data_IF_470419102468
#
_entry.id   IF_470419102468
#
_cell.length_a   1.000
_cell.length_b   1.000
_cell.length_c   1.000
_cell.angle_alpha   90.00
_cell.angle_beta   90.00
_cell.angle_gamma   90.00
#
_symmetry.space_group_name_H-M   'P 1'
#
loop_
_entity.id
_entity.type
_entity.pdbx_description
1 polymer ?
#
# COMPACT_ATOMS: atom_id res chain seq x y z
N UNK A 1 -10.51 11.87 -26.19
CA UNK A 1 -9.47 11.45 -25.22
C UNK A 1 -9.33 10.24 -25.34
N UNK A 2 -8.22 9.73 -24.92
CA UNK A 2 -7.58 8.10 -24.65
C UNK A 2 -8.14 7.80 -23.74
N UNK A 3 -8.66 6.66 -23.63
CA UNK A 3 -9.31 5.61 -22.29
C UNK A 3 -8.34 4.60 -22.09
N UNK A 4 -7.86 4.71 -20.11
CA UNK A 4 -6.74 3.69 -20.19
C UNK A 4 -7.79 3.01 -18.83
N UNK A 5 -7.87 1.91 -19.00
CA UNK A 5 -8.98 1.02 -17.91
C UNK A 5 -7.74 0.59 -16.18
N UNK A 6 -8.25 1.55 -15.24
CA UNK A 6 -7.12 1.15 -14.46
C UNK A 6 -7.59 0.38 -13.19
N UNK A 7 -6.75 -0.67 -13.14
CA UNK A 7 -7.03 -1.79 -12.27
C UNK A 7 -6.58 -2.47 -10.53
N UNK A 8 -7.27 -1.42 -9.66
CA UNK A 8 -7.12 -1.67 -8.37
C UNK A 8 -7.60 -2.22 -7.29
N UNK A 9 -7.02 -2.70 -6.44
CA UNK A 9 -7.59 -2.97 -5.41
C UNK A 9 -8.29 -1.63 -4.53
N UNK A 10 -6.88 -1.08 -3.75
CA UNK A 10 -7.49 0.25 -3.37
C UNK A 10 -8.08 1.67 -3.90
N UNK A 11 -9.41 1.82 -3.46
CA UNK A 11 -10.24 3.05 -4.13
C UNK A 11 -10.91 3.39 -2.55
N UNK A 12 -10.86 4.55 -2.71
CA UNK A 12 -12.27 5.52 -1.96
C UNK A 12 -13.46 4.71 -1.86
N UNK A 13 -13.87 4.26 -0.26
CA UNK A 13 -13.51 4.97 0.99
C UNK A 13 -12.56 4.04 1.68
N UNK A 14 -11.77 3.56 0.82
CA UNK A 14 -10.43 2.95 1.50
C UNK A 14 -9.49 4.00 1.86
N UNK A 15 -8.58 3.50 3.44
CA UNK A 15 -8.12 4.14 3.66
C UNK A 15 -6.55 3.87 3.46
N UNK A 16 -5.31 4.67 4.06
CA UNK A 16 -4.27 4.05 3.40
C UNK A 16 -3.21 4.62 2.13
N UNK A 17 -1.63 4.53 2.44
CA UNK A 17 -1.37 4.93 1.64
C UNK A 17 -0.92 4.10 0.25
N UNK A 18 -1.73 2.86 0.13
CA UNK A 18 -2.27 2.20 -1.30
C UNK A 18 -3.53 2.75 -2.20
N UNK A 19 -3.55 4.25 -1.74
CA UNK A 19 -4.88 4.51 -2.30
C UNK A 19 -4.62 5.42 -3.22
N UNK A 20 -4.28 6.30 -2.07
CA UNK A 20 -3.37 7.88 -2.62
C UNK A 20 -2.55 8.19 -4.26
N UNK A 21 -1.60 6.70 -4.49
CA UNK A 21 -0.95 7.23 -5.77
C UNK A 21 -2.08 6.97 -6.98
N UNK A 22 -3.00 6.08 -7.31
CA UNK A 22 -4.37 6.43 -8.23
C UNK A 22 -5.44 6.88 -8.07
N UNK A 23 -5.46 7.23 -6.76
CA UNK A 23 -6.58 8.39 -6.91
C UNK A 23 -5.89 10.12 -7.54
N UNK A 24 -4.88 10.09 -7.09
CA UNK A 24 -4.29 11.26 -7.25
C UNK A 24 -4.21 11.44 -8.86
N UNK A 25 -3.11 10.38 -9.44
CA UNK A 25 -2.75 10.19 -10.83
C UNK A 25 -4.18 10.17 -11.49
N UNK A 26 -5.90 9.72 -11.07
CA UNK A 26 -7.04 9.45 -11.97
C UNK A 26 -7.31 10.76 -12.04
N UNK A 27 -7.30 12.03 -10.76
CA UNK A 27 -7.50 13.01 -11.08
C UNK A 27 -6.68 14.05 -12.18
N UNK A 28 -5.34 14.11 -12.49
CA UNK A 28 -4.27 14.33 -13.14
C UNK A 28 -4.32 13.82 -14.65
N UNK A 29 -5.10 12.85 -14.84
CA UNK A 29 -5.06 12.43 -15.97
C UNK A 29 -5.79 12.97 -17.39
N UNK A 30 -6.39 13.12 -16.92
CA UNK A 30 -7.38 14.14 -18.04
C UNK A 30 -6.71 15.51 -18.56
N UNK A 31 -5.80 16.02 -17.79
CA UNK A 31 -5.43 17.27 -18.07
C UNK A 31 -4.23 16.91 -19.01
N UNK A 32 -3.35 15.20 -19.28
CA UNK A 32 -2.65 14.65 -20.05
C UNK A 32 -3.86 14.31 -21.46
N UNK A 33 -5.14 14.27 -21.80
CA UNK A 33 -5.68 13.58 -22.58
C UNK A 33 -6.15 12.11 -22.51
N UNK A 34 -5.84 11.72 -21.13
CA UNK A 34 -6.72 10.62 -21.08
C UNK A 34 -7.33 10.57 -19.90
N UNK A 35 -8.89 9.59 -20.22
CA UNK A 35 -9.81 9.48 -20.10
C UNK A 35 -9.89 8.04 -18.97
N UNK A 36 -9.29 7.96 -17.24
CA UNK A 36 -9.62 7.01 -16.39
C UNK A 36 -10.57 5.84 -16.56
N UNK A 37 -10.84 4.77 -16.86
CA UNK A 37 -12.16 3.92 -15.87
C UNK A 37 -11.43 3.27 -14.88
N UNK A 38 -11.53 2.91 -13.62
CA UNK A 38 -11.49 2.22 -12.52
C UNK A 38 -12.54 1.04 -12.26
N UNK A 39 -11.03 0.16 -12.09
CA UNK A 39 -11.86 -0.99 -11.92
C UNK A 39 -11.31 -1.74 -10.58
N UNK A 40 -12.54 -1.53 -9.37
CA UNK A 40 -11.96 -2.14 -8.31
C UNK A 40 -13.01 -3.02 -7.51
N UNK A 41 -12.48 -3.66 -6.51
CA UNK A 41 -13.68 -4.08 -5.68
C UNK A 41 -14.32 -3.64 -5.33
N UNK A 42 -15.70 -3.71 -5.17
CA UNK A 42 -17.23 -3.35 -4.24
C UNK A 42 -17.18 -3.30 -3.07
N UNK A 43 -16.47 -4.67 -2.40
CA UNK A 43 -16.42 -4.60 -0.61
C UNK A 43 -14.81 -5.45 -0.34
N UNK A 44 -13.82 -4.73 -0.96
CA UNK A 44 -12.67 -4.82 -0.40
C UNK A 44 -12.50 -5.31 1.17
N UNK A 45 -11.44 -6.03 1.88
CA UNK A 45 -11.12 -6.31 2.82
C UNK A 45 -9.85 -5.13 3.60
N UNK A 46 -10.03 -3.84 3.99
CA UNK A 46 -9.50 -3.13 4.00
C UNK A 46 -9.17 -2.76 5.55
N UNK A 47 -7.93 -2.25 5.76
CA UNK A 47 -7.32 -1.55 7.40
C UNK A 47 -7.86 -0.71 7.81
N UNK A 48 -8.66 0.08 6.83
CA UNK A 48 -8.98 1.34 7.59
C UNK A 48 -9.90 2.13 6.31
N UNK A 49 -10.72 2.78 6.74
CA UNK A 49 -11.62 4.11 5.90
C UNK A 49 -11.45 5.13 5.96
N UNK A 50 -11.28 5.63 5.14
CA UNK A 50 -11.31 7.12 5.16
C UNK A 50 -12.42 7.68 3.87
N UNK A 51 -13.26 8.08 4.26
CA UNK A 51 -14.25 8.66 3.87
C UNK A 51 -13.75 10.31 3.28
N UNK A 52 -12.97 10.92 3.58
CA UNK A 52 -12.45 12.29 3.02
C UNK A 52 -11.98 12.19 1.79
N UNK A 53 -11.00 11.00 1.59
CA UNK A 53 -10.88 10.69 0.18
C UNK A 53 -11.97 10.75 -0.88
N UNK A 54 -13.10 11.18 -0.48
CA UNK A 54 -14.15 10.78 -1.81
C UNK A 54 -14.54 12.06 -2.23
N UNK A 55 -13.55 13.59 -1.50
CA UNK A 55 -14.15 14.46 -2.11
C UNK A 55 -13.12 14.39 -3.67
N UNK A 56 -12.10 13.62 -3.37
CA UNK A 56 -10.85 13.54 -4.54
C UNK A 56 -11.55 12.90 -5.56
N UNK A 57 -12.65 12.00 -5.58
CA UNK A 57 -12.69 11.60 -6.47
C UNK A 57 -13.82 12.28 -7.38
N UNK A 58 -13.60 12.19 -8.78
CA UNK A 58 -14.64 13.30 -9.67
C UNK A 58 -15.49 12.73 -10.18
N UNK A 59 -16.72 13.39 -9.75
CA UNK A 59 -18.03 12.71 -10.21
C UNK A 59 -18.77 12.32 -12.08
N UNK A 60 -17.24 13.24 -12.95
CA UNK A 60 -17.06 12.42 -14.06
C UNK A 60 -16.37 10.97 -14.21
N UNK A 61 -16.28 10.78 -13.16
CA UNK A 61 -15.24 9.46 -13.08
C UNK A 61 -15.76 8.23 -13.40
N UNK A 62 -15.72 7.34 -14.26
CA UNK A 62 -16.00 6.28 -14.39
C UNK A 62 -15.72 5.22 -13.21
N UNK A 63 -16.66 4.81 -12.21
CA UNK A 63 -15.86 4.00 -11.83
C UNK A 63 -16.55 2.41 -11.81
N UNK A 64 -16.03 1.13 -12.03
CA UNK A 64 -16.70 -0.16 -12.13
C UNK A 64 -16.31 -0.80 -10.80
N UNK A 65 -17.19 -1.06 -9.70
CA UNK A 65 -17.02 -1.50 -8.74
C UNK A 65 -17.55 -3.13 -8.97
N UNK A 66 -17.19 -3.98 -8.24
CA UNK A 66 -17.50 -5.46 -8.67
C UNK A 66 -17.19 -6.53 -7.02
N UNK A 67 -18.23 -7.49 -6.89
CA UNK A 67 -17.94 -8.08 -5.54
C UNK A 67 -16.84 -8.96 -5.59
N UNK A 68 -15.91 -9.05 -4.54
CA UNK A 68 -14.67 -9.94 -4.47
C UNK A 68 -15.42 -10.82 -3.21
N UNK A 69 -15.20 -12.20 -3.65
CA UNK A 69 -14.90 -13.21 -2.47
C UNK A 69 -13.81 -13.46 -1.98
N UNK A 70 -12.94 -13.15 -0.97
CA UNK A 70 -11.80 -13.39 -0.45
C UNK A 70 -11.81 -14.10 0.79
N UNK A 71 -10.81 -15.22 0.94
CA UNK A 71 -10.96 -16.13 1.97
C UNK A 71 -10.58 -15.81 3.19
N UNK A 72 -10.95 -14.83 3.35
CA UNK A 72 -10.84 -14.29 4.90
C UNK A 72 -11.89 -14.70 5.62
N UNK A 73 -13.15 -14.20 4.65
CA UNK A 73 -14.15 -15.12 5.30
C UNK A 73 -14.50 -15.97 6.03
N UNK A 74 -14.14 -16.68 5.21
CA UNK A 74 -14.05 -18.41 5.86
C UNK A 74 -13.28 -18.88 6.83
N UNK A 75 -12.24 -17.97 6.90
CA UNK A 75 -11.08 -18.08 7.78
C UNK A 75 -11.48 -17.85 9.38
N UNK A 76 -12.54 -16.01 9.21
CA UNK A 76 -13.19 -15.20 10.44
C UNK A 76 -14.05 -16.41 10.88
N UNK A 77 -14.60 -17.10 10.47
CA UNK A 77 -15.69 -17.78 10.41
C UNK A 77 -15.20 -19.06 11.29
N UNK A 78 -14.22 -19.52 10.46
CA UNK A 78 -13.62 -20.93 11.44
C UNK A 78 -12.79 -20.31 12.49
N UNK A 79 -11.96 -19.86 12.97
CA UNK A 79 -11.09 -18.99 13.79
C UNK A 79 -12.36 -18.17 14.91
N UNK A 80 -13.55 -17.63 14.64
CA UNK A 80 -14.22 -17.37 15.62
C UNK A 80 -13.75 -15.79 15.59
N UNK A 81 -13.26 -15.00 15.01
CA UNK A 81 -12.51 -13.76 15.00
C UNK A 81 -13.65 -13.11 14.78
N UNK A 82 -13.88 -11.78 15.16
CA UNK A 82 -14.73 -10.64 14.93
C UNK A 82 -14.05 -9.72 14.30
N UNK A 83 -15.44 -9.32 13.23
CA UNK A 83 -14.79 -8.51 12.12
C UNK A 83 -14.61 -7.16 12.54
N UNK A 84 -13.19 -6.58 12.18
CA UNK A 84 -12.46 -5.60 12.37
C UNK A 84 -10.99 -5.81 12.69
N UNK A 85 -10.97 -6.87 13.33
CA UNK A 85 -9.42 -7.59 13.91
C UNK A 85 -8.61 -7.99 12.82
N UNK A 86 -7.76 -7.17 12.36
CA UNK A 86 -6.61 -7.17 11.24
C UNK A 86 -5.56 -8.57 11.31
N UNK A 87 -5.85 -8.80 9.82
CA UNK A 87 -4.35 -10.29 10.15
C UNK A 87 -2.83 -9.53 9.49
N UNK A 88 -3.25 -8.39 9.20
CA UNK A 88 -1.33 -7.71 8.47
C UNK A 88 -0.65 -7.34 9.68
N UNK A 89 -1.13 -7.07 11.10
CA UNK A 89 -0.11 -6.29 11.87
C UNK A 89 0.08 -7.64 12.66
N UNK A 90 -0.23 -9.07 12.55
CA UNK A 90 -0.03 -10.05 12.97
C UNK A 90 1.38 -10.50 12.53
N UNK A 91 1.83 -9.99 11.25
CA UNK A 91 3.25 -10.79 10.48
C UNK A 91 4.53 -9.97 10.95
N UNK A 92 4.09 -9.14 11.46
CA UNK A 92 5.41 -8.64 12.51
C UNK A 92 5.43 -8.73 13.70
N UNK A 93 4.90 -9.35 15.04
CA UNK A 93 4.58 -8.96 16.53
C UNK A 93 5.21 -10.83 16.20
N UNK A 94 6.46 -10.92 16.98
CA UNK A 94 6.88 -12.16 17.27
C UNK A 94 6.59 -12.72 18.72
N UNK A 95 5.76 -12.55 18.94
CA UNK A 95 4.92 -13.00 20.21
C UNK A 95 4.39 -14.83 20.04
N UNK A 96 4.92 -15.57 20.79
CA UNK A 96 4.42 -16.92 20.56
C UNK A 96 2.73 -17.17 20.05
N UNK A 97 2.98 -17.23 18.69
CA UNK A 97 1.70 -18.06 17.62
C UNK A 97 1.17 -19.49 17.85
N UNK A 98 0.23 -19.67 18.56
CA UNK A 98 -0.04 -20.75 18.47
C UNK A 98 -0.44 -21.98 17.05
N UNK A 99 -0.03 -23.11 17.44
CA UNK A 99 -0.21 -24.05 16.25
C UNK A 99 -1.24 -23.48 15.40
N UNK A 100 -2.29 -23.43 15.69
CA UNK A 100 -3.67 -23.19 14.48
C UNK A 100 -3.36 -21.87 13.80
N UNK A 101 -2.59 -20.61 14.75
CA UNK A 101 -1.97 -19.43 13.69
C UNK A 101 -1.10 -20.16 12.63
N UNK A 102 -0.03 -20.49 13.40
CA UNK A 102 1.19 -21.40 12.34
C UNK A 102 0.46 -21.93 11.05
N UNK A 103 -0.48 -22.83 11.41
CA UNK A 103 -1.08 -24.05 10.16
C UNK A 103 -1.55 -22.60 9.28
N UNK A 104 -2.70 -21.58 9.78
CA UNK A 104 -2.90 -20.82 9.21
C UNK A 104 -2.82 -19.57 8.23
N UNK A 105 -1.13 -19.07 9.08
CA UNK A 105 -0.56 -18.17 8.19
C UNK A 105 0.36 -18.70 6.79
N UNK A 106 0.47 -20.38 6.95
CA UNK A 106 1.04 -21.38 6.20
C UNK A 106 0.27 -21.66 4.63
N UNK A 107 -1.19 -21.77 5.07
CA UNK A 107 -1.77 -22.22 4.39
C UNK A 107 -2.04 -20.92 3.59
N UNK A 108 -2.39 -19.85 4.26
CA UNK A 108 -2.70 -18.35 3.38
C UNK A 108 -1.77 -18.48 2.69
N UNK A 109 -0.78 -18.27 3.19
CA UNK A 109 1.07 -18.09 2.27
C UNK A 109 0.82 -19.45 0.51
N UNK A 110 0.51 -20.39 1.05
CA UNK A 110 1.03 -21.60 -0.02
C UNK A 110 -0.19 -21.57 -0.80
N UNK A 111 -1.10 -21.23 -0.36
CA UNK A 111 -2.82 -21.72 -1.70
C UNK A 111 -3.22 -20.33 -2.06
N UNK A 112 -3.39 -18.91 -1.51
CA UNK A 112 -3.68 -17.76 -2.42
C UNK A 112 -2.80 -17.56 -2.89
N UNK A 113 -2.39 -17.84 -4.03
CA UNK A 113 -0.80 -17.18 -4.75
C UNK A 113 -1.73 -16.43 -6.06
N UNK A 114 -0.79 -15.14 -6.11
CA UNK A 114 -0.07 -14.47 -5.70
C UNK A 114 -0.43 -13.83 -3.96
N UNK A 115 -1.44 -13.98 -4.22
CA UNK A 115 -2.39 -13.14 -2.86
C UNK A 115 -4.11 -13.60 -2.66
N UNK A 116 -4.33 -13.06 -1.69
CA UNK A 116 -5.86 -13.51 -1.20
C UNK A 116 -6.73 -12.94 -2.36
N UNK A 117 -6.47 -12.42 -2.82
CA UNK A 117 -7.38 -11.79 -3.94
C UNK A 117 -7.25 -12.54 -5.43
N UNK A 118 -6.59 -13.73 -5.69
CA UNK A 118 -6.55 -14.53 -6.42
C UNK A 118 -7.77 -15.19 -7.18
N UNK A 119 -8.46 -15.53 -6.14
CA UNK A 119 -10.33 -15.79 -6.71
C UNK A 119 -10.97 -14.75 -7.31
N UNK A 120 -10.35 -13.40 -7.80
CA UNK A 120 -11.14 -12.50 -8.14
C UNK A 120 -10.35 -12.24 -9.43
N UNK A 121 -9.45 -12.68 -9.61
CA UNK A 121 -8.42 -12.82 -11.24
C UNK A 121 -10.06 -13.03 -12.41
N UNK A 122 -10.30 -14.30 -12.20
CA UNK A 122 -10.53 -15.38 -13.07
C UNK A 122 -12.71 -14.25 -13.05
N UNK A 123 -13.46 -14.21 -12.60
CA UNK A 123 -14.42 -13.42 -12.62
C UNK A 123 -14.35 -12.09 -13.47
N UNK A 124 -12.99 -11.17 -13.03
CA UNK A 124 -12.46 -10.13 -13.06
C UNK A 124 -12.69 -9.93 -15.00
N UNK A 125 -11.30 -11.16 -15.18
CA UNK A 125 -11.69 -11.33 -16.64
C UNK A 125 -12.28 -11.53 -17.48
N UNK A 126 -13.92 -12.75 -16.74
CA UNK A 126 -14.61 -12.52 -17.41
C UNK A 126 -15.65 -11.52 -17.67
N UNK A 127 -15.64 -10.58 -16.78
CA UNK A 127 -16.18 -9.42 -16.50
C UNK A 127 -16.05 -8.54 -17.72
N UNK A 128 -14.89 -8.40 -17.50
CA UNK A 128 -14.02 -7.08 -18.30
C UNK A 128 -13.91 -7.57 -19.79
N UNK A 129 -13.90 -8.65 -20.34
CA UNK A 129 -13.92 -9.40 -21.58
C UNK A 129 -15.59 -8.86 -22.22
N UNK A 130 -16.18 -9.29 -21.01
CA UNK A 130 -17.52 -9.12 -22.14
C UNK A 130 -17.62 -7.25 -21.97
N UNK A 131 -17.20 -6.79 -21.26
CA UNK A 131 -17.36 -5.47 -21.19
C UNK A 131 -16.70 -5.07 -22.59
N UNK A 132 -15.35 -4.95 -22.81
CA UNK A 132 -15.15 -4.84 -24.49
C UNK A 132 -15.27 -5.89 -25.44
N UNK A 133 -15.76 -6.61 -25.57
CA UNK A 133 -16.75 -7.65 -26.92
C UNK A 133 -17.89 -7.01 -26.74
N UNK A 134 -18.62 -6.12 -25.72
CA UNK A 134 -19.87 -5.21 -25.79
C UNK A 134 -19.54 -4.03 -26.17
N UNK A 135 -17.97 -3.51 -26.45
CA UNK A 135 -18.16 -2.29 -27.35
C UNK A 135 -17.82 -1.30 -26.37
N UNK A 136 -17.05 -1.54 -25.34
CA UNK A 136 -15.97 -0.33 -24.52
C UNK A 136 -14.76 -0.59 -25.18
N UNK A 137 -14.10 0.20 -25.22
CA UNK A 137 -12.67 0.46 -25.45
C UNK A 137 -11.86 1.07 -24.81
N UNK A 138 -10.49 0.53 -24.97
CA UNK A 138 -9.47 0.98 -24.11
C UNK A 138 -8.47 1.37 -24.81
N UNK A 139 -7.05 2.31 -24.55
CA UNK A 139 -6.59 2.66 -25.11
C UNK A 139 -4.96 2.01 -24.64
N UNK A 140 -5.22 1.68 -23.30
CA UNK A 140 -4.26 0.95 -22.20
C UNK A 140 -4.74 0.21 -20.96
N UNK A 141 -4.38 -0.35 -20.58
CA UNK A 141 -4.03 -1.04 -19.13
C UNK A 141 -3.58 -0.65 -18.31
N UNK A 142 -3.58 -0.50 -17.15
CA UNK A 142 -2.41 -0.15 -15.91
C UNK A 142 -3.45 -0.78 -15.21
N UNK A 143 -2.61 -1.88 -14.14
CA UNK A 143 -2.92 -3.03 -13.04
C UNK A 143 -1.87 -2.08 -12.17
N UNK A 144 -2.00 -2.01 -10.89
CA UNK A 144 -1.06 -1.76 -9.66
C UNK A 144 -1.28 -2.66 -8.75
N UNK A 145 0.02 -2.80 -7.88
CA UNK A 145 0.00 -3.63 -6.92
C UNK A 145 1.37 -3.30 -6.07
N UNK A 146 1.03 -3.64 -4.78
CA UNK A 146 0.34 -4.94 -4.14
C UNK A 146 -1.56 -4.50 -4.20
N UNK A 147 -2.23 -5.04 -3.86
CA UNK A 147 -2.19 -7.23 -3.95
C UNK A 147 -1.72 -7.11 -6.18
N UNK A 148 -0.85 -8.02 -5.82
CA UNK A 148 -0.45 -8.50 -7.31
C UNK A 148 -1.37 -9.46 -8.09
N UNK A 149 -2.60 -9.36 -7.51
CA UNK A 149 -3.66 -10.10 -8.30
C UNK A 149 -4.26 -9.68 -9.56
N UNK A 150 -4.46 -7.68 -9.32
CA UNK A 150 -4.21 -6.54 -10.08
C UNK A 150 -3.67 -6.74 -11.40
N UNK A 151 -2.23 -7.46 -11.14
CA UNK A 151 -1.53 -7.63 -12.83
C UNK A 151 -1.92 -8.90 -13.19
N UNK A 152 -2.74 -9.86 -12.76
CA UNK A 152 -2.70 -10.82 -13.58
C UNK A 152 -4.22 -11.48 -14.02
N UNK A 153 -5.09 -10.11 -13.72
CA UNK A 153 -6.38 -9.57 -14.55
C UNK A 153 -5.76 -9.14 -16.14
N UNK A 154 -4.53 -8.02 -15.52
CA UNK A 154 -4.39 -7.05 -16.81
C UNK A 154 -4.01 -8.22 -17.75
N UNK A 155 -2.64 -8.64 -17.40
CA UNK A 155 -2.20 -9.86 -18.35
C UNK A 155 -3.10 -10.50 -18.94
N UNK A 156 -4.25 -10.61 -18.51
CA UNK A 156 -5.32 -12.06 -19.23
C UNK A 156 -5.80 -11.26 -20.01
N UNK A 157 -6.19 -9.74 -20.27
CA UNK A 157 -6.78 -9.00 -20.73
C UNK A 157 -5.90 -8.48 -21.89
N UNK A 158 -4.70 -7.93 -21.48
CA UNK A 158 -3.48 -7.69 -22.33
C UNK A 158 -3.50 -9.08 -23.58
N UNK A 159 -3.38 -10.00 -23.50
CA UNK A 159 -3.01 -11.45 -23.68
C UNK A 159 -4.64 -11.47 -25.04
N UNK A 160 -5.85 -11.58 -24.58
CA UNK A 160 -6.93 -11.51 -25.12
C UNK A 160 -7.40 -10.47 -26.36
N UNK A 161 -7.35 -8.93 -26.23
CA UNK A 161 -7.11 -8.00 -26.58
C UNK A 161 -6.41 -7.42 -27.30
N UNK A 162 -5.18 -7.73 -26.86
CA UNK A 162 -3.93 -6.91 -27.74
C UNK A 162 -3.84 -5.50 -27.70
N UNK A 163 -4.46 -4.91 -26.13
CA UNK A 163 -4.30 -4.00 -25.39
C UNK A 163 -3.42 -3.24 -24.73
N UNK A 164 -2.46 -2.47 -25.06
CA UNK A 164 -1.15 -1.93 -24.34
C UNK A 164 -1.26 -1.97 -22.76
N UNK A 165 -0.39 -2.58 -22.37
CA UNK A 165 -0.34 -2.97 -20.75
C UNK A 165 0.99 -2.23 -20.05
N UNK A 166 0.16 -0.89 -18.90
CA UNK A 166 1.79 -0.82 -17.95
C UNK A 166 1.01 -1.99 -16.61
N UNK A 167 2.22 -2.36 -15.66
CA UNK A 167 2.48 -2.79 -14.64
C UNK A 167 2.94 -2.53 -13.64
N UNK A 168 2.05 -1.16 -12.55
CA UNK A 168 2.45 -0.49 -12.11
C UNK A 168 3.11 -1.33 -10.60
N UNK A 169 4.34 -1.18 -10.13
CA UNK A 169 4.72 -1.74 -9.06
C UNK A 169 4.90 -0.56 -7.83
N UNK A 170 4.12 -0.45 -6.79
CA UNK A 170 4.54 0.43 -5.68
C UNK A 170 5.53 -0.57 -4.59
N UNK A 171 5.73 -1.90 -4.37
CA UNK A 171 6.19 -2.41 -3.79
C UNK A 171 6.70 -3.61 -4.66
N UNK A 172 8.16 -4.28 -4.40
CA UNK A 172 8.63 -5.05 -5.33
C UNK A 172 7.74 -6.31 -4.66
N UNK A 173 7.51 -7.61 -5.55
CA UNK A 173 6.63 -8.56 -5.09
C UNK A 173 7.70 -9.98 -4.49
N UNK A 174 8.29 -10.29 -4.77
CA UNK A 174 9.48 -11.43 -4.14
C UNK A 174 10.74 -10.47 -4.10
N UNK A 175 10.53 -9.94 -4.03
CA UNK A 175 12.25 -8.79 -3.19
C UNK A 175 11.39 -8.41 -2.06
N UNK A 176 10.30 -7.76 -1.87
CA UNK A 176 9.95 -7.51 -0.62
C UNK A 176 10.36 -7.88 0.71
N UNK A 177 11.08 -6.97 1.77
CA UNK A 177 12.04 -7.51 2.90
C UNK A 177 11.12 -9.02 3.87
N UNK A 178 10.02 -9.03 3.80
CA UNK A 178 9.53 -9.76 4.40
C UNK A 178 8.93 -11.08 4.11
N UNK A 179 8.93 -10.93 2.80
CA UNK A 179 8.39 -12.22 1.60
C UNK A 179 9.23 -13.76 1.83
N UNK A 180 10.50 -13.01 2.42
CA UNK A 180 11.17 -14.52 3.22
C UNK A 180 10.91 -14.77 4.54
N UNK A 181 9.72 -14.30 5.04
CA UNK A 181 9.57 -14.97 6.39
C UNK A 181 7.66 -15.15 6.14
N UNK A 182 7.17 -15.58 4.76
CA UNK A 182 6.34 -15.87 4.99
C UNK A 182 6.11 -17.65 4.69
N UNK A 183 7.21 -18.02 5.30
CA UNK A 183 6.75 -19.53 5.10
C UNK A 183 6.12 -20.43 4.18
N UNK A 184 6.79 -19.92 2.73
CA UNK A 184 6.52 -20.26 2.13
C UNK A 184 7.38 -21.95 1.47
N UNK A 185 6.46 -22.64 0.76
CA UNK A 185 7.26 -24.08 0.30
C UNK A 185 7.89 -23.75 -1.22
N UNK A 186 9.03 -24.93 -0.82
CA UNK A 186 9.78 -24.24 -2.67
C UNK A 186 9.13 -24.28 -3.76
N UNK A 187 7.53 -24.65 -3.91
CA UNK A 187 6.76 -24.97 -4.67
C UNK A 187 5.90 -23.79 -4.92
N UNK A 188 5.79 -23.16 -3.79
CA UNK A 188 5.21 -21.78 -3.30
C UNK A 188 5.89 -20.78 -4.05
N UNK A 189 7.29 -20.60 -3.50
CA UNK A 189 8.53 -19.67 -3.83
C UNK A 189 8.36 -19.94 -5.46
N UNK A 190 8.43 -20.35 -5.99
CA UNK A 190 8.69 -20.79 -7.37
C UNK A 190 7.60 -20.27 -8.01
N UNK A 191 6.59 -20.48 -7.73
CA UNK A 191 5.12 -20.08 -8.01
C UNK A 191 5.10 -18.48 -8.41
N UNK A 192 5.37 -18.08 -7.38
CA UNK A 192 5.90 -16.62 -7.23
C UNK A 192 6.57 -15.56 -7.87
N UNK A 193 7.64 -16.35 -8.26
CA UNK A 193 8.86 -16.13 -9.18
C UNK A 193 8.14 -15.78 -10.80
N UNK A 194 7.86 -17.17 -10.80
CA UNK A 194 7.28 -17.15 -12.47
C UNK A 194 6.46 -16.53 -12.21
N UNK A 195 5.44 -16.35 -11.58
CA UNK A 195 4.45 -15.11 -12.17
C UNK A 195 4.69 -13.70 -12.09
N UNK A 196 5.86 -13.12 -10.81
CA UNK A 196 6.25 -11.75 -10.91
C UNK A 196 7.07 -11.64 -12.55
N UNK A 197 7.82 -13.38 -12.82
CA UNK A 197 8.48 -12.86 -13.99
C UNK A 197 7.49 -12.36 -15.34
N UNK A 198 6.68 -13.53 -15.27
CA UNK A 198 5.41 -13.34 -16.43
C UNK A 198 4.96 -11.75 -16.63
N UNK A 199 4.38 -11.41 -15.00
CA UNK A 199 3.76 -9.43 -15.66
C UNK A 199 5.15 -9.28 -16.24
N UNK A 200 6.33 -9.11 -15.36
CA UNK A 200 7.58 -8.15 -16.03
C UNK A 200 7.97 -8.67 -17.90
N UNK A 201 7.54 -10.01 -18.06
CA UNK A 201 7.90 -10.50 -19.29
C UNK A 201 6.87 -10.12 -19.81
N UNK A 202 5.84 -9.73 -19.63
CA UNK A 202 4.32 -9.56 -20.78
C UNK A 202 3.88 -8.27 -20.91
N UNK A 203 4.18 -7.22 -20.00
CA UNK A 203 4.06 -5.83 -19.89
C UNK A 203 4.88 -4.99 -20.97
N UNK A 204 3.84 -4.50 -21.66
CA UNK A 204 4.82 -3.43 -22.37
C UNK A 204 5.57 -2.64 -21.44
N UNK A 205 5.05 -1.99 -20.20
CA UNK A 205 5.84 -1.06 -19.83
C UNK A 205 6.13 -1.42 -17.99
N UNK A 206 6.57 -1.19 -17.58
CA UNK A 206 6.97 -1.48 -15.83
C UNK A 206 7.09 -0.14 -15.09
N UNK A 207 6.19 0.34 -14.69
CA UNK A 207 6.69 1.34 -13.60
C UNK A 207 7.13 1.14 -12.58
N UNK A 208 8.21 1.72 -11.36
CA UNK A 208 8.72 1.09 -10.30
C UNK A 208 8.54 2.94 -8.99
N UNK A 209 8.73 2.36 -8.26
CA UNK A 209 8.61 4.07 -7.56
C UNK A 209 9.72 4.57 -6.80
N UNK A 210 10.76 3.90 -7.05
CA UNK A 210 11.87 4.12 -6.63
C UNK A 210 13.53 3.73 -8.01
N UNK A 211 14.69 4.55 -7.93
CA UNK A 211 15.56 4.04 -8.26
C UNK A 211 15.93 2.33 -7.93
N UNK A 212 15.95 2.60 -6.52
CA UNK A 212 16.25 0.98 -5.83
C UNK A 212 15.48 -0.28 -6.60
N UNK A 213 13.98 0.12 -7.00
CA UNK A 213 13.64 -0.83 -7.29
C UNK A 213 13.64 -0.85 -9.07
N UNK A 214 14.07 -0.17 -9.34
CA UNK A 214 14.36 -0.47 -10.67
C UNK A 214 15.39 -1.01 -10.96
N UNK A 215 16.81 -0.86 -10.58
CA UNK A 215 17.93 -1.67 -9.94
C UNK A 215 17.64 -3.45 -9.61
N UNK A 216 16.64 -3.22 -8.94
CA UNK A 216 15.88 -4.76 -8.91
C UNK A 216 15.61 -5.79 -9.79
N UNK A 217 14.37 -4.58 -10.73
CA UNK A 217 13.78 -5.40 -11.17
C UNK A 217 14.73 -4.75 -13.14
N UNK A 218 16.14 -4.96 -13.13
CA UNK A 218 17.08 -4.57 -13.98
C UNK A 218 17.89 -5.34 -13.64
N UNK A 219 18.23 -6.73 -13.13
CA UNK A 219 19.47 -6.92 -12.60
C UNK A 219 18.81 -9.09 -12.37
N UNK A 220 19.92 -9.69 -12.60
CA UNK A 220 19.45 -11.03 -12.55
C UNK A 220 18.77 -11.68 -13.56
N UNK A 221 17.56 -12.12 -13.68
CA UNK A 221 16.49 -12.32 -13.89
C UNK A 221 15.86 -11.82 -14.57
N UNK A 222 15.99 -10.57 -14.65
CA UNK A 222 14.88 -9.45 -15.24
C UNK A 222 15.54 -8.31 -15.69
N UNK A 223 17.48 -8.87 -16.06
CA UNK A 223 18.79 -7.74 -16.86
C UNK A 223 17.72 -7.57 -18.12
N UNK A 224 17.04 -8.66 -18.66
CA UNK A 224 15.98 -8.60 -20.48
C UNK A 224 15.23 -7.72 -20.28
N UNK A 225 14.88 -7.15 -19.40
CA UNK A 225 13.97 -6.46 -19.56
C UNK A 225 13.53 -5.11 -18.67
N UNK A 226 15.04 -4.56 -18.52
CA UNK A 226 15.15 -3.31 -17.84
C UNK A 226 14.93 -1.91 -18.98
N UNK A 227 14.91 -2.26 -20.26
CA UNK A 227 14.41 -0.99 -20.94
C UNK A 227 12.89 -0.57 -21.09
N UNK A 228 12.47 -1.76 -20.32
CA UNK A 228 11.05 -1.14 -19.88
C UNK A 228 10.47 -0.89 -19.17
N UNK A 229 11.46 -0.88 -17.92
CA UNK A 229 11.59 -0.33 -16.54
C UNK A 229 11.47 0.72 -16.28
N UNK A 230 10.36 1.48 -15.92
CA UNK A 230 10.43 3.20 -15.78
C UNK A 230 10.27 3.67 -14.07
N UNK A 231 10.86 4.49 -13.91
CA UNK A 231 10.31 5.30 -12.34
C UNK A 231 9.81 6.15 -12.76
N UNK A 232 8.67 6.05 -11.79
CA UNK A 232 7.55 7.19 -11.50
C UNK A 232 7.37 7.23 -9.78
N UNK A 233 8.05 8.04 -9.42
CA UNK A 233 7.82 7.72 -7.81
C UNK A 233 6.13 8.40 -7.40
N UNK A 234 5.80 8.23 -6.07
CA UNK A 234 4.84 8.65 -5.52
C UNK A 234 5.01 10.66 -5.05
N UNK A 235 3.89 10.77 -6.03
CA UNK A 235 4.05 11.92 -6.02
C UNK A 235 3.35 12.79 -4.35
N UNK A 236 2.96 14.17 -4.37
CA UNK A 236 1.48 14.70 -3.98
C UNK A 236 0.84 15.57 -4.48
N UNK A 237 -0.18 15.76 -3.70
CA UNK A 237 -1.26 16.65 -4.71
C UNK A 237 -1.43 18.26 -3.50
N UNK A 238 -0.45 19.16 -4.43
CA UNK A 238 -0.82 20.46 -3.95
C UNK A 238 -2.07 20.96 -3.30
N UNK A 239 -2.87 20.48 -4.13
CA UNK A 239 -4.45 20.71 -2.99
C UNK A 239 -4.52 20.42 -1.83
N UNK A 240 -4.03 19.74 -1.23
CA UNK A 240 -3.80 18.89 -0.26
C UNK A 240 -3.78 19.90 0.96
N UNK A 241 -2.66 20.39 0.20
CA UNK A 241 -1.77 21.11 1.42
C UNK A 241 -2.24 23.03 1.60
N UNK A 242 -3.58 23.19 0.81
CA UNK A 242 -3.93 24.50 0.63
C UNK A 242 -4.80 25.33 2.04
N UNK A 243 -5.63 24.17 2.37
CA UNK A 243 -6.09 24.26 3.59
C UNK A 243 -5.11 23.90 5.05
N UNK A 244 -3.89 23.89 5.00
CA UNK A 244 -3.31 23.21 5.78
C UNK A 244 -2.60 24.84 6.90
N UNK A 245 -3.50 25.11 7.87
CA UNK A 245 -2.81 26.11 8.80
C UNK A 245 -1.79 25.59 9.86
N UNK A 246 -0.73 26.26 10.05
CA UNK A 246 0.40 25.96 10.80
C UNK A 246 -0.05 25.99 12.81
N UNK A 247 0.27 24.54 12.87
CA UNK A 247 -0.46 24.20 14.43
C UNK A 247 0.28 25.27 15.25
N UNK A 248 -0.84 26.21 16.19
CA UNK A 248 -0.17 27.35 17.63
C UNK A 248 0.75 26.41 18.09
N UNK A 249 0.37 24.77 18.38
CA UNK A 249 0.73 24.15 19.65
C UNK A 249 2.68 23.67 19.43
N UNK A 250 2.96 23.53 18.37
CA UNK A 250 4.44 23.51 17.78
C UNK A 250 5.19 24.92 17.92
N UNK A 251 4.39 26.20 18.70
CA UNK A 251 5.50 27.14 18.21
C UNK A 251 6.25 27.16 19.81
N UNK A 252 7.55 27.21 18.89
CA UNK A 252 8.69 27.31 20.03
C UNK A 252 9.10 25.51 20.67
N UNK A 253 8.68 24.41 19.87
CA UNK A 253 8.86 23.26 20.08
C UNK A 253 9.84 22.89 19.30
N UNK A 254 10.79 21.47 19.27
CA UNK A 254 11.19 20.93 18.35
C UNK A 254 10.76 19.73 18.03
N UNK A 255 10.08 19.61 17.31
CA UNK A 255 9.00 18.55 17.02
C UNK A 255 9.51 17.68 15.95
N UNK A 256 9.44 16.09 16.15
CA UNK A 256 10.16 15.03 15.80
C UNK A 256 8.83 14.88 15.47
N UNK A 257 8.57 14.06 14.43
CA UNK A 257 6.92 13.47 13.76
C UNK A 257 7.50 12.28 12.83
N UNK A 258 6.62 11.67 13.12
CA UNK A 258 6.44 10.40 12.05
C UNK A 258 4.82 10.34 11.20
N UNK A 259 4.47 10.05 9.99
CA UNK A 259 3.21 9.57 9.93
C UNK A 259 3.30 8.52 9.30
N UNK A 260 2.74 7.72 9.12
CA UNK A 260 2.21 6.09 8.89
C UNK A 260 2.34 4.94 9.69
N UNK A 261 2.31 4.04 9.52
CA UNK A 261 2.66 2.61 10.04
C UNK A 261 4.22 2.57 10.52
N UNK A 262 4.20 1.95 11.90
CA UNK A 262 5.64 2.38 12.88
C UNK A 262 5.61 0.91 13.14
N UNK A 263 5.70 -0.09 12.62
CA UNK A 263 5.95 -1.64 13.08
C UNK A 263 7.47 -2.07 13.82
N UNK A 264 7.17 -2.78 14.45
CA UNK A 264 8.65 -3.19 15.41
C UNK A 264 9.94 -3.31 14.53
N UNK A 265 9.66 -3.72 13.37
CA UNK A 265 10.80 -3.58 12.12
C UNK A 265 11.13 -2.20 12.00
N UNK A 266 10.18 -1.38 12.00
CA UNK A 266 10.68 -0.09 11.55
C UNK A 266 10.99 0.85 12.94
N UNK A 267 11.50 0.62 14.04
CA UNK A 267 11.65 0.96 15.44
C UNK A 267 12.78 1.39 15.25
N UNK A 268 12.96 2.94 15.08
CA UNK A 268 14.36 3.66 15.21
C UNK A 268 14.60 3.49 16.51
N UNK A 269 15.24 2.09 17.03
CA UNK A 269 15.45 2.17 18.47
C UNK A 269 16.67 3.38 18.78
N UNK A 270 17.76 3.08 17.96
CA UNK A 270 19.00 4.32 18.40
C UNK A 270 18.55 5.99 18.29
N UNK A 271 17.61 6.28 17.61
CA UNK A 271 16.99 7.59 17.71
C UNK A 271 16.74 7.94 19.08
N UNK A 272 15.67 7.10 19.48
CA UNK A 272 15.06 7.40 20.65
C UNK A 272 16.35 7.23 21.92
N UNK A 273 17.19 6.43 21.73
CA UNK A 273 18.31 6.22 22.69
C UNK A 273 19.67 7.63 22.48
N UNK A 274 19.53 8.22 21.35
CA UNK A 274 20.05 9.46 21.68
C UNK A 274 19.73 10.89 21.58
N UNK A 275 17.99 10.79 21.49
CA UNK A 275 17.09 12.27 22.00
C UNK A 275 17.24 11.78 23.14
N UNK A 276 16.82 10.29 24.24
CA UNK A 276 16.95 10.05 25.58
C UNK A 276 18.39 10.88 26.12
N UNK A 277 19.16 10.56 25.35
CA UNK A 277 20.99 10.92 26.07
C UNK A 277 20.79 12.63 25.95
N UNK A 278 20.60 13.29 24.77
CA UNK A 278 20.60 14.27 24.82
C UNK A 278 19.66 14.94 25.70
N UNK A 279 18.56 14.89 25.43
CA UNK A 279 17.43 15.18 26.34
C UNK A 279 18.01 15.06 27.84
N UNK A 280 18.93 14.42 28.71
CA UNK A 280 19.31 14.20 29.80
C UNK A 280 20.25 15.43 29.71
N UNK A 281 21.19 15.96 29.11
CA UNK A 281 22.29 16.73 28.67
C UNK A 281 21.91 17.90 28.94
N UNK A 282 20.55 18.35 27.99
CA UNK A 282 20.40 19.92 27.73
C UNK A 282 18.75 19.70 28.01
N UNK A 283 18.67 21.04 29.33
CA UNK A 283 17.09 20.86 29.62
C UNK A 283 16.51 21.46 28.41
N UNK A 284 16.90 22.80 27.81
CA UNK A 284 16.34 23.13 26.76
C UNK A 284 15.64 22.60 26.03
N UNK A 285 16.22 21.51 25.77
CA UNK A 285 15.91 20.48 24.03
C UNK A 285 14.83 19.53 25.37
N UNK A 286 14.96 19.09 26.27
CA UNK A 286 14.09 18.35 27.09
C UNK A 286 12.41 18.95 27.07
N UNK A 287 12.66 20.10 27.72
CA UNK A 287 11.47 20.88 27.42
C UNK A 287 11.30 21.12 26.25
N UNK A 288 11.81 21.51 25.02
CA UNK A 288 11.41 21.73 23.71
C UNK A 288 10.66 20.68 23.09
N UNK A 289 11.28 19.36 23.33
CA UNK A 289 11.53 18.37 22.31
C UNK A 289 9.66 17.76 22.74
N UNK A 290 9.32 16.72 21.43
CA UNK A 290 7.85 16.72 20.68
C UNK A 290 8.22 15.57 19.88
N UNK A 291 7.94 14.51 20.47
CA UNK A 291 7.81 13.06 19.34
C UNK A 291 6.75 12.68 19.37
N UNK A 292 5.79 12.72 18.04
CA UNK A 292 4.62 12.75 17.58
C UNK A 292 4.73 11.55 16.37
N UNK A 293 3.78 10.73 16.91
CA UNK A 293 3.61 9.49 15.80
C UNK A 293 1.85 9.87 15.69
N UNK A 294 1.90 9.55 14.48
CA UNK A 294 0.01 9.83 13.21
C UNK A 294 0.33 8.50 12.91
N UNK A 295 -0.66 7.19 13.13
CA UNK A 295 -0.81 5.93 12.29
C UNK A 295 -1.01 5.36 13.61
N UNK A 296 -0.62 3.53 13.01
CA UNK A 296 -0.42 2.41 14.19
C UNK A 296 0.94 2.56 14.56
N UNK A 297 1.22 2.42 15.56
CA UNK A 297 2.47 2.75 16.19
C UNK A 297 2.79 1.28 17.03
N UNK A 298 3.33 0.49 17.09
CA UNK A 298 3.74 -0.78 17.75
C UNK A 298 4.15 -0.43 19.11
N UNK A 299 3.74 -1.50 20.14
CA UNK A 299 4.13 -1.36 21.34
C UNK A 299 5.73 -0.87 21.88
N UNK A 300 6.57 -1.95 20.70
CA UNK A 300 8.07 -1.59 20.96
C UNK A 300 8.49 -0.30 20.86
N UNK A 301 7.61 0.72 19.56
CA UNK A 301 8.23 2.12 20.15
C UNK A 301 7.97 2.79 21.04
N UNK A 302 7.06 2.20 21.72
CA UNK A 302 6.50 3.13 22.71
C UNK A 302 7.06 2.79 24.33
N UNK A 303 7.52 1.69 24.23
CA UNK A 303 8.57 0.94 25.06
C UNK A 303 9.29 1.64 25.30
N UNK A 304 10.40 1.82 23.61
CA UNK A 304 11.96 2.14 24.06
C UNK A 304 12.16 3.84 24.06
N UNK A 305 10.83 4.25 23.90
CA UNK A 305 10.41 5.72 24.08
C UNK A 305 10.25 5.85 25.44
N UNK A 306 9.88 5.27 26.20
CA UNK A 306 9.67 4.98 27.56
C UNK A 306 10.90 4.96 28.50
N UNK A 307 11.68 3.62 28.09
CA UNK A 307 13.09 3.19 28.36
C UNK A 307 14.23 4.38 28.35
N UNK A 308 13.90 5.19 27.36
CA UNK A 308 14.92 6.18 27.41
C UNK A 308 14.51 7.41 27.73
N UNK A 309 13.35 7.47 28.52
CA UNK A 309 13.17 9.00 29.62
C UNK A 309 11.97 9.78 28.99
N UNK A 310 11.96 9.60 27.93
CA UNK A 310 11.11 10.55 26.89
C UNK A 310 9.40 9.96 26.86
N UNK A 311 8.68 10.17 27.97
CA UNK A 311 7.46 9.90 27.67
C UNK A 311 6.80 10.59 27.81
N UNK A 312 7.18 11.74 28.54
CA UNK A 312 6.49 13.24 28.61
C UNK A 312 6.48 14.14 27.73
N UNK A 313 7.64 13.29 26.41
CA UNK A 313 8.06 14.23 25.26
C UNK A 313 7.09 13.34 23.91
N UNK A 314 6.67 12.45 24.29
CA UNK A 314 5.91 11.64 23.28
C UNK A 314 4.35 11.42 23.61
N UNK A 315 3.67 11.86 21.96
CA UNK A 315 2.47 12.18 21.95
C UNK A 315 1.91 11.00 20.69
N UNK A 316 1.63 9.92 20.76
CA UNK A 316 0.77 9.26 19.95
C UNK A 316 -0.84 9.17 19.78
N UNK A 317 -0.81 9.96 18.61
CA UNK A 317 -2.08 10.57 17.67
C UNK A 317 -3.21 9.28 17.19
N UNK A 318 -2.51 8.05 17.14
CA UNK A 318 -3.15 6.69 16.29
C UNK A 318 -3.53 6.75 14.91
N UNK A 319 -4.73 6.48 14.25
CA UNK A 319 -4.75 6.48 13.00
C UNK A 319 -5.27 8.16 13.24
N UNK A 320 -5.25 9.16 11.93
CA UNK A 320 -5.73 10.30 12.19
C UNK A 320 -6.30 10.17 10.21
N UNK A 321 -7.15 10.96 9.99
CA UNK A 321 -7.68 10.85 8.49
C UNK A 321 -6.81 11.54 7.86
N UNK A 322 -6.63 11.38 6.46
CA UNK A 322 -5.32 12.04 5.29
C UNK A 322 -5.08 13.42 5.93
N UNK A 323 -6.47 14.21 5.90
CA UNK A 323 -6.88 15.50 5.54
C UNK A 323 -5.85 16.37 6.89
N UNK A 324 -6.00 15.32 7.99
CA UNK A 324 -5.32 15.66 9.21
C UNK A 324 -3.96 15.34 9.62
N UNK A 325 -3.20 14.67 8.91
CA UNK A 325 -1.89 14.18 8.69
C UNK A 325 -1.15 14.69 8.16
N UNK A 326 -2.02 15.70 6.79
CA UNK A 326 -1.49 16.50 6.15
C UNK A 326 -0.74 17.99 6.99
N UNK A 327 -2.28 17.80 8.12
CA UNK A 327 -1.74 19.27 8.81
C UNK A 327 -0.93 18.80 9.46
N UNK A 328 -0.22 17.93 10.35
CA UNK A 328 0.44 17.26 11.15
C UNK A 328 2.01 17.35 10.40
N UNK A 329 1.62 17.27 9.55
CA UNK A 329 3.48 17.03 8.82
C UNK A 329 3.54 18.73 8.15
N UNK A 330 2.94 19.54 8.21
CA UNK A 330 2.59 20.82 8.03
C UNK A 330 3.59 21.32 9.53
N UNK A 331 2.87 21.08 10.27
CA UNK A 331 2.98 21.15 11.47
C UNK A 331 4.54 20.47 12.44
N UNK A 332 4.99 20.31 11.90
CA UNK A 332 5.98 19.84 12.09
C UNK A 332 7.17 20.11 11.36
N UNK A 333 6.97 20.94 10.35
CA UNK A 333 7.92 21.25 9.41
C UNK A 333 8.08 22.82 10.12
#
# INVERSE_FOLDING_TARGET
LKRVLVITYYWPPSGGSGVQRWLKTSKYLPQSGWEPVIYTPENPDVNSVDESLLKDVSPELKVIKRKIREPYAAYKFLTGKKKGEHLQANIVSSEKKGFVQKLSAHIRANWFIPDPRCWWIGPSVKYLSKLIEGGERFDAVISTGPPHSMHLIAREIHKVFNIPWIADFRDPWTRIFYFKHLGLSAKSLRKHKELERSVIAEADRVTVVSSQMKTEFSQGDFETFRDKVEIIPNGYDPEDFDSVKKAPDAEGKFVVAHTGLMPESANPDKLWKVLGDMAKSDKDLKEKLMIVTMGQTDGSVKKDIAENGLSDNFKDLGYVPHAQSXXXXXXXX
#
